data_IF_969421255935
#
_entry.id   IF_969421255935
#
_cell.length_a   1.000
_cell.length_b   1.000
_cell.length_c   1.000
_cell.angle_alpha   90.00
_cell.angle_beta   90.00
_cell.angle_gamma   90.00
#
_symmetry.space_group_name_H-M   'P 1'
#
loop_
_entity.id
_entity.type
_entity.pdbx_description
1 polymer ?
#
# COMPACT_ATOMS: atom_id res chain seq x y z
N UNK A 1 9.53 -9.38 15.63
CA UNK A 1 9.98 -8.26 14.83
C UNK A 1 9.35 -7.23 14.07
N UNK A 2 9.00 -6.36 14.50
CA UNK A 2 8.31 -5.46 13.45
C UNK A 2 8.05 -5.54 11.87
N UNK A 3 6.63 -5.22 11.32
CA UNK A 3 7.17 -5.57 10.07
C UNK A 3 6.87 -4.08 9.44
N UNK A 4 7.14 -3.36 10.21
CA UNK A 4 6.90 -1.68 9.76
C UNK A 4 8.02 -1.02 10.50
N UNK A 5 8.32 0.03 9.48
CA UNK A 5 9.36 0.85 9.55
C UNK A 5 8.86 2.46 9.59
N UNK A 6 8.35 3.26 10.50
CA UNK A 6 8.20 4.48 10.36
C UNK A 6 9.25 5.56 10.24
N UNK A 7 10.43 5.05 10.05
CA UNK A 7 11.56 5.76 9.54
C UNK A 7 11.39 6.74 8.76
N UNK A 8 11.16 6.12 7.50
CA UNK A 8 11.21 7.20 6.10
C UNK A 8 10.11 8.32 6.46
N UNK A 9 8.93 7.83 7.10
CA UNK A 9 7.76 8.71 7.65
C UNK A 9 7.70 9.96 8.70
N UNK A 10 8.92 9.32 9.56
CA UNK A 10 9.39 10.27 10.52
C UNK A 10 10.62 11.58 9.78
N UNK A 11 11.13 11.18 9.12
CA UNK A 11 12.09 11.99 7.95
C UNK A 11 11.50 13.12 7.13
N UNK A 12 10.25 12.43 5.96
CA UNK A 12 10.02 13.13 5.25
C UNK A 12 8.46 14.17 6.46
N UNK A 13 8.28 13.86 7.80
CA UNK A 13 7.21 14.85 8.24
C UNK A 13 8.53 15.58 9.27
N UNK A 14 9.48 15.51 9.29
CA UNK A 14 10.24 16.24 10.37
C UNK A 14 10.53 15.71 11.89
N UNK A 15 9.60 14.53 12.10
CA UNK A 15 9.08 14.03 13.19
C UNK A 15 7.56 14.24 13.49
N UNK A 16 7.54 15.23 13.33
CA UNK A 16 5.76 15.99 13.59
C UNK A 16 4.81 15.07 13.65
N UNK A 17 4.56 14.71 14.99
CA UNK A 17 3.41 13.94 15.27
C UNK A 17 2.17 13.42 14.71
N UNK A 18 1.64 15.24 14.17
CA UNK A 18 0.15 15.14 14.18
C UNK A 18 0.28 14.62 12.15
N UNK A 19 0.89 15.38 11.35
CA UNK A 19 1.57 14.91 10.11
C UNK A 19 1.50 13.53 10.10
N UNK A 20 2.77 13.08 10.97
CA UNK A 20 2.91 11.51 10.90
C UNK A 20 1.15 10.22 11.32
N UNK A 21 0.70 11.22 12.13
CA UNK A 21 -0.59 10.13 12.39
C UNK A 21 -1.95 10.31 11.30
N UNK A 22 -1.95 11.70 10.51
CA UNK A 22 -2.27 12.20 8.87
C UNK A 22 -2.23 11.31 8.25
N UNK A 23 -0.67 10.72 8.08
CA UNK A 23 -0.42 10.20 6.60
C UNK A 23 -0.51 8.58 7.28
N UNK A 24 -0.68 7.86 8.32
CA UNK A 24 -0.59 6.88 8.73
C UNK A 24 -2.46 6.49 8.55
N UNK A 25 -3.14 7.39 8.99
CA UNK A 25 -4.75 7.20 9.03
C UNK A 25 -5.44 7.42 7.71
N UNK A 26 -4.24 8.19 6.52
CA UNK A 26 -4.40 8.21 4.94
C UNK A 26 -4.05 6.85 4.50
N UNK A 27 -3.29 6.05 4.76
CA UNK A 27 -2.99 5.16 4.51
C UNK A 27 -4.05 3.46 4.95
N UNK A 28 -4.34 3.66 6.21
CA UNK A 28 -5.33 2.58 6.90
C UNK A 28 -6.70 2.62 5.80
N UNK A 29 -7.06 4.06 5.76
CA UNK A 29 -8.33 4.17 5.07
C UNK A 29 -8.43 3.97 3.34
N UNK A 30 -7.03 4.91 2.45
CA UNK A 30 -6.59 4.67 0.87
C UNK A 30 -6.89 3.50 1.17
N UNK A 31 -5.65 2.52 1.31
CA UNK A 31 -5.13 0.90 0.80
C UNK A 31 -6.79 0.30 0.97
N UNK A 32 -7.32 0.26 1.73
CA UNK A 32 -8.59 -0.83 1.04
C UNK A 32 -9.21 -0.36 -0.08
N UNK A 33 -9.58 0.73 -0.35
CA UNK A 33 -10.69 1.65 -1.14
C UNK A 33 -9.11 0.80 -2.64
N UNK A 34 -8.00 1.46 -2.69
CA UNK A 34 -7.46 0.80 -3.88
C UNK A 34 -7.26 -0.56 -4.33
N UNK A 35 -7.56 -1.23 -2.88
CA UNK A 35 -7.57 -2.87 -3.60
C UNK A 35 -8.98 -3.37 -3.96
N UNK A 36 -9.89 -2.25 -3.58
CA UNK A 36 -11.55 -2.69 -3.82
C UNK A 36 -11.43 -2.15 -5.21
N UNK A 37 -10.78 -1.30 -5.58
CA UNK A 37 -10.54 -0.68 -6.96
C UNK A 37 -10.11 -1.84 -8.03
N UNK A 38 -9.46 -2.30 -7.61
CA UNK A 38 -8.09 -2.73 -8.29
C UNK A 38 -9.02 -4.03 -8.72
N UNK A 39 -9.31 -4.67 -7.86
CA UNK A 39 -10.54 -5.73 -7.99
C UNK A 39 -11.61 -6.12 -8.57
N UNK A 40 -12.29 -4.69 -8.66
CA UNK A 40 -12.84 -4.47 -9.61
C UNK A 40 -12.59 -4.10 -11.40
N UNK A 41 -11.41 -3.33 -11.54
CA UNK A 41 -10.93 -3.37 -12.74
C UNK A 41 -10.61 -4.46 -13.27
N UNK A 42 -9.50 -5.43 -12.38
CA UNK A 42 -9.53 -7.18 -12.81
C UNK A 42 -10.59 -7.62 -13.04
N UNK A 43 -11.78 -7.36 -12.47
CA UNK A 43 -12.86 -8.40 -12.83
C UNK A 43 -13.79 -7.64 -14.36
N UNK A 44 -13.51 -6.61 -14.73
CA UNK A 44 -13.61 -5.84 -16.23
C UNK A 44 -12.58 -5.58 -17.13
N UNK A 45 -11.36 -6.76 -16.88
CA UNK A 45 -10.16 -7.12 -17.40
C UNK A 45 -9.68 -5.32 -17.82
N UNK A 46 -9.87 -4.70 -16.89
CA UNK A 46 -9.25 -2.99 -17.43
C UNK A 46 -7.94 -2.98 -16.52
N UNK A 47 -6.73 -4.01 -17.45
CA UNK A 47 -5.55 -4.14 -17.04
C UNK A 47 -4.24 -2.40 -16.81
N UNK A 48 -4.93 -2.03 -17.73
CA UNK A 48 -4.65 -0.68 -17.61
C UNK A 48 -4.95 0.39 -16.26
N UNK A 49 -6.25 0.30 -15.71
CA UNK A 49 -6.70 1.23 -14.71
C UNK A 49 -5.96 0.22 -13.52
N UNK A 50 -5.95 -0.88 -13.46
CA UNK A 50 -5.50 -1.71 -12.29
C UNK A 50 -3.76 -1.13 -12.23
N UNK A 51 -2.95 -1.39 -13.15
CA UNK A 51 -1.88 -0.23 -13.11
C UNK A 51 -1.68 1.13 -12.65
N UNK A 52 -2.96 1.57 -13.15
CA UNK A 52 -2.90 3.43 -12.55
C UNK A 52 -3.46 3.00 -11.09
N UNK A 53 -4.02 2.26 -10.73
CA UNK A 53 -4.68 2.68 -9.32
C UNK A 53 -3.44 1.98 -8.41
N UNK A 54 -2.28 0.61 -8.60
CA UNK A 54 -1.50 0.78 -7.74
C UNK A 54 -0.78 1.19 -7.83
N UNK A 55 -0.44 2.41 -8.97
CA UNK A 55 0.73 3.58 -8.83
C UNK A 55 0.56 4.39 -7.86
N UNK A 56 -0.64 4.58 -7.25
CA UNK A 56 -1.15 5.91 -6.32
C UNK A 56 -0.87 4.87 -5.33
N UNK A 57 -1.13 4.19 -4.84
CA UNK A 57 -0.98 3.05 -4.01
C UNK A 57 0.66 3.09 -3.06
N UNK A 58 1.53 2.30 -4.42
CA UNK A 58 3.02 1.92 -4.25
C UNK A 58 3.63 2.87 -3.58
N UNK A 59 3.54 4.77 -3.62
CA UNK A 59 4.36 5.41 -2.91
C UNK A 59 4.03 5.39 -1.38
N UNK A 60 2.31 4.51 -0.88
CA UNK A 60 2.74 4.95 0.68
C UNK A 60 2.68 3.51 1.03
N UNK A 61 2.98 2.46 0.57
CA UNK A 61 3.74 1.44 0.98
C UNK A 61 4.67 1.86 1.59
N UNK A 62 6.36 2.47 0.95
CA UNK A 62 7.28 3.18 1.49
C UNK A 62 7.07 4.22 2.95
N UNK A 63 6.31 4.70 3.30
CA UNK A 63 5.98 5.88 3.83
C UNK A 63 5.78 4.37 5.41
N UNK A 64 5.68 3.79 5.55
CA UNK A 64 5.31 2.22 6.86
C UNK A 64 6.26 1.77 6.97
N UNK A 65 7.25 1.65 5.40
CA UNK A 65 8.22 0.67 5.37
C UNK A 65 7.92 -0.26 5.25
N UNK A 66 7.16 -0.70 4.52
CA UNK A 66 6.63 -2.13 3.63
C UNK A 66 7.78 -2.08 2.25
N UNK A 67 8.82 -2.92 2.28
CA UNK A 67 9.32 -2.36 0.99
C UNK A 67 9.42 -3.50 0.09
N UNK A 68 8.90 -4.86 0.88
CA UNK A 68 8.84 -6.41 -0.25
C UNK A 68 7.01 -5.78 -0.83
N UNK A 69 6.20 -5.22 0.03
CA UNK A 69 4.64 -4.86 -0.58
C UNK A 69 5.27 -3.83 -1.79
N UNK A 70 6.23 -3.36 -1.35
CA UNK A 70 6.56 -1.76 -2.77
C UNK A 70 6.92 -2.83 -4.07
N UNK A 71 7.84 -4.08 -3.61
CA UNK A 71 8.15 -4.78 -5.20
C UNK A 71 6.83 -5.68 -5.60
N UNK A 72 6.28 -5.82 -4.82
CA UNK A 72 4.94 -6.30 -5.56
C UNK A 72 4.45 -5.17 -6.38
N UNK A 73 3.86 -4.43 -5.56
CA UNK A 73 3.28 -3.34 -6.52
C UNK A 73 3.73 -2.62 -7.28
N UNK A 74 5.09 -2.83 -7.92
CA UNK A 74 6.17 -2.37 -9.16
C UNK A 74 5.55 -3.83 -9.97
N UNK A 75 5.66 -5.22 -9.71
CA UNK A 75 5.34 -5.89 -10.85
C UNK A 75 4.21 -5.87 -10.91
N UNK A 76 2.95 -5.64 -10.37
CA UNK A 76 1.89 -5.28 -10.69
C UNK A 76 1.43 -4.33 -11.48
N UNK A 77 2.32 -2.73 -11.10
CA UNK A 77 1.83 -2.07 -11.94
C UNK A 77 2.47 -2.00 -13.72
N UNK A 78 3.70 -2.73 -13.49
CA UNK A 78 4.11 -3.18 -14.67
C UNK A 78 3.58 -4.09 -15.63
N UNK A 79 3.21 -4.84 -15.08
CA UNK A 79 2.10 -6.11 -15.58
C UNK A 79 1.09 -5.32 -15.85
N UNK A 80 -0.42 -4.44 -15.37
CA UNK A 80 -0.96 -3.90 -16.15
C UNK A 80 -1.35 -2.93 -16.76
N UNK A 81 0.13 -2.04 -16.83
CA UNK A 81 0.54 -0.72 -17.83
C UNK A 81 0.96 -1.39 -19.07
N UNK A 82 2.05 -2.47 -19.01
CA UNK A 82 2.00 -3.73 -20.44
C UNK A 82 1.50 -4.36 -21.01
N UNK A 83 0.45 -4.68 -20.20
CA UNK A 83 -0.70 -5.69 -20.57
C UNK A 83 -0.04 -7.10 -20.17
N UNK A 84 0.89 -7.29 -19.43
CA UNK A 84 1.61 -8.76 -18.97
C UNK A 84 1.80 -9.50 -18.31
N UNK A 85 1.84 -10.61 -18.66
CA UNK A 85 1.62 -11.55 -17.26
C UNK A 85 0.73 -11.44 -16.39
N UNK A 86 -0.96 -11.77 -17.53
CA UNK A 86 -1.71 -11.12 -16.77
C UNK A 86 -2.39 -12.02 -15.84
N UNK A 87 -2.11 -13.67 -16.15
CA UNK A 87 -2.47 -14.54 -14.81
C UNK A 87 -1.99 -14.04 -13.68
N UNK A 88 -0.75 -13.30 -13.47
CA UNK A 88 -0.19 -13.07 -12.08
C UNK A 88 -1.22 -12.33 -11.30
N UNK A 89 -1.34 -10.93 -12.17
CA UNK A 89 -2.19 -9.64 -11.51
C UNK A 89 -3.08 -10.26 -10.55
N UNK A 90 -3.77 -11.57 -10.32
CA UNK A 90 -4.93 -11.50 -9.46
C UNK A 90 -3.66 -12.26 -7.80
N UNK A 91 -3.50 -12.55 -8.20
CA UNK A 91 -1.36 -13.06 -6.98
C UNK A 91 -1.65 -11.88 -6.76
N UNK A 92 -0.72 -10.94 -6.97
CA UNK A 92 -0.11 -9.93 -6.83
C UNK A 92 -1.24 -9.00 -5.91
N UNK A 93 -2.50 -8.54 -6.41
CA UNK A 93 -3.22 -8.04 -6.00
C UNK A 93 -3.49 -8.60 -4.38
N UNK A 94 -3.85 -10.23 -4.09
CA UNK A 94 -3.75 -10.70 -3.34
C UNK A 94 -2.50 -10.79 -2.02
N UNK A 95 -1.22 -10.80 -2.56
CA UNK A 95 0.11 -10.06 -1.76
C UNK A 95 -0.31 -9.10 -1.22
N UNK A 96 -0.94 -8.48 -1.76
CA UNK A 96 -0.40 -6.46 -1.25
C UNK A 96 -1.90 -6.59 -0.28
N UNK A 97 -2.99 -7.49 -0.50
CA UNK A 97 -4.24 -7.35 0.47
C UNK A 97 -3.83 -8.04 1.48
N UNK A 98 -3.20 -9.23 1.71
CA UNK A 98 -2.81 -9.87 2.63
C UNK A 98 -1.32 -9.02 3.46
N UNK A 99 -0.41 -8.08 2.76
CA UNK A 99 0.46 -7.53 3.60
C UNK A 99 0.39 -6.76 4.02
N UNK A 100 -0.82 -6.02 3.81
CA UNK A 100 -1.87 -5.09 4.33
C UNK A 100 -2.31 -5.36 5.47
N UNK A 101 -3.21 -6.57 5.73
CA UNK A 101 -4.30 -7.48 6.97
C UNK A 101 -2.55 -7.33 8.06
N UNK A 102 -1.56 -7.79 7.29
CA UNK A 102 -0.63 -8.08 8.40
C UNK A 102 -0.07 -7.32 9.27
N UNK A 103 -0.09 -5.76 9.09
CA UNK A 103 0.23 -4.78 9.74
C UNK A 103 -0.39 -3.55 9.97
N UNK A 104 -1.95 -3.70 9.82
CA UNK A 104 -2.62 -2.65 10.02
C UNK A 104 -2.80 -2.91 11.63
N UNK A 105 -2.93 -3.42 12.52
CA UNK A 105 -3.06 -3.03 13.93
C UNK A 105 -1.98 -2.96 14.39
N UNK A 106 -0.42 -3.48 13.85
CA UNK A 106 0.60 -2.68 14.42
C UNK A 106 0.61 -1.35 13.81
N UNK A 107 0.21 -0.45 12.58
CA UNK A 107 -0.08 1.08 12.56
C UNK A 107 -1.22 1.49 13.12
N UNK A 108 -2.40 0.68 13.65
CA UNK A 108 -3.18 1.40 14.45
C UNK A 108 -2.37 1.66 16.22
N UNK A 109 -1.90 0.55 16.41
CA UNK A 109 -0.41 0.70 17.73
C UNK A 109 0.33 1.50 17.61
N UNK A 110 0.69 2.02 16.42
CA UNK A 110 1.73 3.22 16.62
C UNK A 110 1.06 4.77 16.39
N UNK A 111 -0.30 4.43 15.86
CA UNK A 111 -0.87 5.93 15.05
C UNK A 111 -1.19 6.04 17.16
N UNK A 112 -1.54 5.44 17.86
CA UNK A 112 -1.88 5.18 18.91
C UNK A 112 -0.31 5.93 20.14
N UNK A 113 0.25 5.54 20.21
CA UNK A 113 1.71 5.90 20.67
C UNK A 113 1.99 7.22 20.30
N UNK A 114 2.09 7.60 18.99
CA UNK A 114 1.95 8.96 18.78
C UNK A 114 1.36 10.14 19.22
N UNK A 115 0.02 9.35 19.76
CA UNK A 115 -0.84 10.78 20.39
C UNK A 115 -0.92 10.75 21.85
N UNK A 116 -0.32 10.19 22.55
CA UNK A 116 0.17 9.94 23.87
C UNK A 116 1.53 10.54 24.13
#
# INVERSE_FOLDING_TARGET
MSKIDLGYLTDITGGDAEIMVEMIDLFLVETPKHIINMRSELANEEWQNVGAEVHKLKPTLLYVGLKDLHEVALALEENGRKEKNLDDIPGLINDIEDGFNEVIDELKEKKAELLN
#
